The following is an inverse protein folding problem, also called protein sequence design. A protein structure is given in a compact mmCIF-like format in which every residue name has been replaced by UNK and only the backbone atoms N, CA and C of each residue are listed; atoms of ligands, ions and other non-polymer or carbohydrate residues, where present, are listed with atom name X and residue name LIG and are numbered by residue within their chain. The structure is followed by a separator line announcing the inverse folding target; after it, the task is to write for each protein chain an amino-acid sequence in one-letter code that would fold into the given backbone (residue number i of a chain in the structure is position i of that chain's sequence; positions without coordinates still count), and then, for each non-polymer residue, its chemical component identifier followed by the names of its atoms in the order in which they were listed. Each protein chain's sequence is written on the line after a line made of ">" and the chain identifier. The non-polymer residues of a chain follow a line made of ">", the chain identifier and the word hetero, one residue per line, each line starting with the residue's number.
data_IF_736523562898
#
_entry.id   IF_736523562898
#
_cell.length_a   1.000
_cell.length_b   1.000
_cell.length_c   1.000
_cell.angle_alpha   90.00
_cell.angle_beta   90.00
_cell.angle_gamma   90.00
#
_symmetry.space_group_name_H-M   'P 1'
#
loop_
_entity.id
_entity.type
_entity.pdbx_description
1 polymer ?
#
# COMPACT_ATOMS: atom_id res chain seq x y z
N UNK A 1 7.01 -11.31 -55.62
CA UNK A 1 6.23 -10.27 -56.06
C UNK A 1 5.10 -9.62 -55.59
N UNK A 2 4.51 -8.77 -55.31
CA UNK A 2 3.42 -7.69 -55.13
C UNK A 2 2.29 -9.02 -54.28
N UNK A 3 1.64 -7.67 -53.36
CA UNK A 3 1.47 -5.92 -53.26
C UNK A 3 1.15 -5.94 -51.84
N UNK A 4 1.60 -5.31 -51.37
CA UNK A 4 0.47 -3.68 -51.01
C UNK A 4 -0.86 -3.83 -50.37
N UNK A 5 -0.86 -3.02 -49.08
CA UNK A 5 -2.30 -2.56 -48.80
C UNK A 5 -1.45 -1.66 -47.19
N UNK A 6 -1.22 -0.48 -47.86
CA UNK A 6 -1.23 0.81 -46.65
C UNK A 6 -2.81 1.32 -46.80
N UNK A 7 -2.83 2.12 -45.87
CA UNK A 7 -3.66 3.62 -46.12
C UNK A 7 -5.62 3.42 -45.13
N UNK A 8 -5.93 3.94 -44.18
CA UNK A 8 -7.09 4.76 -43.40
C UNK A 8 -6.04 5.21 -42.50
N UNK A 9 -5.67 6.53 -42.54
CA UNK A 9 -6.19 7.80 -42.67
C UNK A 9 -7.36 8.09 -41.72
N UNK A 10 -7.16 8.56 -40.77
CA UNK A 10 -7.01 9.86 -39.84
C UNK A 10 -8.38 10.73 -39.69
N UNK A 11 -8.61 11.61 -38.73
CA UNK A 11 -9.34 12.72 -38.18
C UNK A 11 -10.45 12.37 -37.78
N UNK A 12 -10.61 12.35 -36.47
CA UNK A 12 -11.83 13.67 -36.04
C UNK A 12 -11.31 14.15 -34.82
N UNK A 13 -11.07 14.94 -34.61
CA UNK A 13 -10.48 16.14 -33.73
C UNK A 13 -11.95 16.87 -33.53
N UNK A 14 -11.68 17.56 -32.23
CA UNK A 14 -12.90 18.74 -31.69
C UNK A 14 -14.70 17.93 -31.33
N UNK A 15 -14.56 18.62 -30.08
CA UNK A 15 -15.39 19.85 -29.42
C UNK A 15 -15.25 19.92 -28.18
N UNK A 16 -14.19 21.34 -27.19
CA UNK A 16 -14.46 22.22 -26.10
C UNK A 16 -15.98 22.07 -25.58
N UNK A 17 -16.36 22.54 -24.28
CA UNK A 17 -15.28 23.67 -23.59
C UNK A 17 -15.53 22.94 -22.25
N UNK A 18 -14.29 23.99 -21.32
CA UNK A 18 -14.55 25.66 -20.84
C UNK A 18 -15.07 25.34 -19.30
N UNK A 19 -14.33 26.11 -18.16
CA UNK A 19 -15.02 26.36 -17.41
C UNK A 19 -14.12 26.34 -15.84
N UNK A 20 -13.53 27.07 -15.70
CA UNK A 20 -13.18 27.81 -14.15
C UNK A 20 -14.26 27.98 -13.53
N UNK A 21 -14.06 27.35 -12.11
CA UNK A 21 -14.67 27.91 -10.99
C UNK A 21 -14.18 27.66 -9.86
N UNK A 22 -14.54 28.97 -9.31
CA UNK A 22 -13.95 28.92 -7.85
C UNK A 22 -14.61 29.33 -7.13
N UNK A 23 -14.89 29.08 -5.66
CA UNK A 23 -15.44 29.55 -4.99
C UNK A 23 -16.40 28.55 -4.08
N UNK A 24 -17.21 28.04 -2.84
CA UNK A 24 -17.28 29.19 -1.87
C UNK A 24 -17.19 28.05 0.13
N UNK A 25 -16.11 28.51 0.49
CA UNK A 25 -16.99 28.03 2.12
C UNK A 25 -18.80 27.88 2.33
N UNK A 26 -18.61 26.51 2.98
CA UNK A 26 -19.86 26.46 3.72
C UNK A 26 -19.26 26.27 4.83
N UNK A 27 -19.90 28.12 5.48
CA UNK A 27 -20.02 28.21 6.98
C UNK A 27 -21.18 27.02 7.63
N UNK A 28 -21.52 26.54 8.47
CA UNK A 28 -22.55 26.13 9.21
C UNK A 28 -22.90 26.96 10.47
N UNK A 29 -24.22 26.74 11.10
CA UNK A 29 -24.55 28.03 12.20
C UNK A 29 -24.43 27.31 13.27
N UNK A 30 -24.41 28.73 14.42
CA UNK A 30 -24.35 28.49 15.76
C UNK A 30 -26.10 28.02 16.03
N UNK A 31 -26.43 27.60 17.41
CA UNK A 31 -26.83 27.31 18.40
C UNK A 31 -26.84 26.68 19.71
N UNK A 32 -26.31 26.66 20.74
CA UNK A 32 -26.53 27.81 21.77
C UNK A 32 -27.37 26.59 22.93
N UNK A 33 -26.67 26.91 24.48
CA UNK A 33 -27.38 27.02 25.59
C UNK A 33 -26.79 25.46 26.88
N UNK A 34 -26.44 25.50 27.70
CA UNK A 34 -26.52 26.64 28.34
C UNK A 34 -26.10 26.46 29.80
N UNK A 35 -25.28 26.61 30.49
CA UNK A 35 -25.03 27.46 32.07
C UNK A 35 -25.17 26.11 33.14
N UNK A 36 -23.68 25.80 33.51
CA UNK A 36 -23.96 26.23 35.00
C UNK A 36 -22.58 24.78 35.45
N UNK A 37 -21.97 25.64 36.66
CA UNK A 37 -21.17 26.62 37.67
C UNK A 37 -19.90 26.15 38.72
N UNK A 38 -18.78 26.81 38.09
CA UNK A 38 -17.64 27.08 39.04
C UNK A 38 -16.79 28.49 38.91
N UNK A 39 -16.13 29.01 39.78
CA UNK A 39 -15.02 30.22 39.58
C UNK A 39 -14.28 29.53 40.91
N UNK A 40 -13.56 30.41 40.47
CA UNK A 40 -12.18 30.67 40.34
C UNK A 40 -10.70 30.57 41.24
N UNK A 41 -9.77 29.80 40.22
CA UNK A 41 -8.34 30.20 40.75
C UNK A 41 -7.47 29.86 39.71
N UNK A 42 -6.58 30.28 39.10
CA UNK A 42 -4.92 30.31 38.67
C UNK A 42 -4.21 28.94 38.17
N UNK A 43 -3.81 28.56 37.47
CA UNK A 43 -2.92 28.57 36.82
C UNK A 43 -2.61 28.49 35.47
N UNK A 44 -2.05 29.41 34.40
CA UNK A 44 -1.07 29.06 33.72
C UNK A 44 -0.33 28.24 33.00
N UNK A 45 -0.81 27.32 32.12
CA UNK A 45 0.30 26.32 32.03
C UNK A 45 0.55 26.99 30.74
N UNK A 46 2.23 26.88 30.52
CA UNK A 46 3.26 26.92 29.16
C UNK A 46 2.11 26.45 27.62
N UNK A 47 2.71 27.27 26.56
CA UNK A 47 2.54 26.76 25.60
C UNK A 47 3.19 25.17 25.34
N UNK A 48 2.28 24.31 25.19
CA UNK A 48 2.42 22.71 25.08
C UNK A 48 2.44 22.88 23.02
N UNK A 49 4.28 23.00 23.08
CA UNK A 49 4.31 22.75 21.86
C UNK A 49 3.86 21.32 21.03
N UNK A 50 2.91 21.22 20.46
CA UNK A 50 2.96 20.05 19.82
C UNK A 50 3.94 19.12 19.63
N UNK A 51 4.28 17.91 20.31
CA UNK A 51 4.88 17.56 20.92
C UNK A 51 4.57 16.21 19.47
N UNK A 52 5.26 16.27 18.31
CA UNK A 52 5.05 15.14 17.06
C UNK A 52 5.49 13.82 18.02
N UNK A 53 4.62 13.12 17.94
CA UNK A 53 5.23 11.51 17.93
C UNK A 53 6.15 11.26 17.59
N UNK A 54 7.27 10.63 18.64
CA UNK A 54 8.67 10.27 18.12
C UNK A 54 8.91 9.51 17.16
N UNK A 55 10.00 9.59 16.05
CA UNK A 55 9.96 8.93 14.89
C UNK A 55 10.19 7.37 15.42
N UNK A 56 8.58 6.94 14.72
CA UNK A 56 8.21 5.20 15.23
C UNK A 56 9.51 4.25 14.49
N UNK A 57 10.24 4.04 15.41
CA UNK A 57 11.74 2.93 15.41
C UNK A 57 11.33 2.59 14.43
N UNK A 58 12.19 3.10 12.92
CA UNK A 58 11.93 2.46 11.78
C UNK A 58 12.10 1.05 11.61
N UNK A 59 11.26 0.09 12.06
CA UNK A 59 11.33 -1.46 12.33
C UNK A 59 12.86 -1.91 10.77
N UNK A 60 13.41 -2.46 11.90
CA UNK A 60 15.02 -2.58 11.02
C UNK A 60 14.74 -3.40 9.47
N UNK A 61 14.48 -2.92 8.49
CA UNK A 61 13.81 -3.93 7.31
C UNK A 61 15.13 -4.55 7.00
N UNK A 62 15.42 -6.19 6.63
CA UNK A 62 16.53 -6.98 6.36
C UNK A 62 15.76 -7.66 4.73
N UNK A 63 16.85 -7.09 4.15
CA UNK A 63 16.92 -7.88 2.64
C UNK A 63 17.62 -9.72 3.34
N UNK A 64 16.23 -10.10 2.72
CA UNK A 64 17.26 -11.70 2.70
C UNK A 64 18.21 -11.60 1.33
N UNK A 65 19.44 -12.33 2.23
CA UNK A 65 20.77 -12.36 1.25
C UNK A 65 20.49 -13.72 0.34
N UNK A 66 21.28 -14.34 -0.37
CA UNK A 66 21.22 -15.88 -1.50
C UNK A 66 21.07 -17.04 -0.32
N UNK A 67 21.67 -17.08 0.76
CA UNK A 67 22.14 -18.24 1.79
C UNK A 67 21.11 -18.16 2.51
N UNK A 68 19.89 -17.01 3.08
CA UNK A 68 19.07 -17.02 3.95
C UNK A 68 18.10 -18.36 4.08
N UNK A 69 17.74 -18.71 5.42
CA UNK A 69 16.48 -19.52 4.87
C UNK A 69 15.30 -18.80 5.18
N UNK A 70 14.04 -19.44 4.29
CA UNK A 70 13.10 -18.36 4.01
C UNK A 70 12.02 -18.84 4.90
N UNK A 71 12.05 -18.05 6.32
CA UNK A 71 11.15 -18.15 7.23
C UNK A 71 9.83 -17.05 7.07
N UNK A 72 8.71 -17.23 7.60
CA UNK A 72 7.57 -15.79 7.07
C UNK A 72 8.57 -14.91 7.87
N UNK A 73 9.45 -14.98 8.98
CA UNK A 73 9.56 -13.44 9.07
C UNK A 73 10.82 -13.04 8.28
N UNK A 74 11.39 -13.40 7.40
CA UNK A 74 12.35 -13.09 6.37
C UNK A 74 12.04 -12.36 4.97
N UNK A 75 10.95 -13.51 4.75
CA UNK A 75 9.94 -12.97 3.66
C UNK A 75 9.28 -11.67 3.97
N UNK A 76 9.02 -11.28 5.36
CA UNK A 76 8.13 -10.04 5.11
C UNK A 76 9.00 -9.24 5.27
N UNK A 77 10.08 -9.07 5.63
CA UNK A 77 11.28 -8.21 6.40
C UNK A 77 11.80 -7.98 4.73
N UNK A 78 11.99 -9.13 3.93
CA UNK A 78 12.55 -8.47 2.45
C UNK A 78 11.73 -7.74 1.67
N UNK A 79 10.04 -8.46 1.59
CA UNK A 79 8.97 -7.37 1.28
C UNK A 79 9.21 -6.06 1.37
N UNK A 80 8.95 -5.90 2.91
CA UNK A 80 9.81 -4.36 3.63
C UNK A 80 10.66 -3.89 3.32
N UNK A 81 11.89 -4.76 2.97
CA UNK A 81 12.84 -3.53 2.22
C UNK A 81 12.79 -3.38 0.86
N UNK A 82 12.21 -4.39 0.02
CA UNK A 82 11.45 -3.82 -1.25
C UNK A 82 10.15 -2.79 -0.79
N UNK A 83 9.69 -2.93 -0.20
CA UNK A 83 8.41 -1.66 -0.37
C UNK A 83 8.96 -0.70 -0.22
N UNK A 84 10.02 -0.54 1.27
CA UNK A 84 10.83 0.93 1.71
C UNK A 84 11.47 1.72 0.67
N UNK A 85 12.57 0.90 -0.50
CA UNK A 85 13.08 1.14 -1.84
C UNK A 85 12.19 1.64 -2.45
N UNK A 86 11.08 1.17 -2.62
CA UNK A 86 10.31 1.65 -3.94
C UNK A 86 9.48 2.63 -3.44
N UNK A 87 9.09 3.13 -2.19
CA UNK A 87 8.15 4.07 -1.57
C UNK A 87 8.94 5.19 -0.37
N UNK A 88 10.01 5.44 -0.46
CA UNK A 88 10.92 6.01 0.33
C UNK A 88 10.49 5.85 1.93
N UNK A 89 9.47 4.69 2.16
CA UNK A 89 9.26 5.02 3.46
C UNK A 89 8.55 3.54 3.70
N UNK A 90 9.31 3.26 5.33
CA UNK A 90 9.88 2.05 5.91
C UNK A 90 7.81 1.42 6.33
N UNK A 91 7.83 0.22 6.09
CA UNK A 91 6.69 -0.18 6.32
C UNK A 91 6.85 -0.41 8.38
N UNK A 92 5.35 0.43 8.69
CA UNK A 92 4.33 0.54 10.06
C UNK A 92 5.70 -1.22 10.53
N UNK A 93 6.30 -1.17 11.90
CA UNK A 93 5.94 -2.78 12.75
C UNK A 93 4.56 -3.28 12.91
N UNK A 94 3.66 -2.50 13.17
CA UNK A 94 1.90 -3.00 12.74
C UNK A 94 2.04 -3.81 11.06
N UNK A 95 2.54 -3.34 10.33
CA UNK A 95 2.28 -4.27 8.59
C UNK A 95 3.54 -5.41 8.50
N UNK A 96 4.78 -4.85 9.16
CA UNK A 96 5.56 -6.24 9.59
C UNK A 96 4.94 -7.47 10.02
N UNK A 97 4.42 -7.26 11.85
CA UNK A 97 3.49 -8.50 12.37
C UNK A 97 2.31 -8.90 11.61
N UNK A 98 1.57 -8.11 11.01
CA UNK A 98 0.60 -8.58 10.39
C UNK A 98 1.41 -9.31 9.13
N UNK A 99 2.44 -8.87 8.33
CA UNK A 99 2.43 -10.12 7.01
C UNK A 99 2.85 -11.48 8.01
N UNK A 100 3.82 -11.12 9.34
CA UNK A 100 3.78 -12.67 9.90
C UNK A 100 2.63 -13.62 10.48
N UNK A 101 1.88 -12.79 10.44
CA UNK A 101 0.83 -13.35 11.41
C UNK A 101 -0.01 -13.91 9.87
N UNK A 102 -0.22 -13.22 8.80
CA UNK A 102 -0.72 -14.10 7.50
C UNK A 102 -0.05 -15.13 7.06
N UNK A 103 0.97 -14.68 6.43
CA UNK A 103 2.04 -15.83 6.85
C UNK A 103 1.79 -17.12 7.20
N UNK A 104 2.22 -17.13 9.00
CA UNK A 104 2.12 -18.01 9.36
C UNK A 104 0.59 -18.85 9.74
N UNK A 105 -0.56 -18.06 9.82
CA UNK A 105 -2.07 -18.64 9.71
C UNK A 105 -2.93 -18.86 9.15
N UNK A 106 -2.29 -18.45 7.58
CA UNK A 106 -3.57 -18.76 6.43
C UNK A 106 -3.54 -19.89 6.35
N UNK A 107 -5.45 -20.57 6.51
CA UNK A 107 -5.60 -21.74 6.28
C UNK A 107 -6.65 -21.95 5.13
N UNK A 108 -6.91 -20.72 4.42
CA UNK A 108 -7.86 -20.59 3.10
C UNK A 108 -6.99 -21.33 2.10
N UNK A 109 -7.93 -21.82 1.30
CA UNK A 109 -7.10 -22.12 -0.18
C UNK A 109 -6.66 -21.15 -0.69
N UNK A 110 -7.22 -20.07 -1.08
CA UNK A 110 -6.95 -18.96 -1.90
C UNK A 110 -5.58 -18.56 -1.20
N UNK A 111 -5.84 -18.20 -0.02
CA UNK A 111 -4.22 -17.72 1.19
C UNK A 111 -2.94 -18.27 0.96
N UNK A 112 -3.11 -19.82 1.23
CA UNK A 112 -1.93 -20.47 0.72
C UNK A 112 -1.65 -20.89 -0.61
N UNK A 113 -2.39 -20.60 -1.57
CA UNK A 113 -1.62 -20.45 -3.08
C UNK A 113 -1.03 -18.69 -2.86
N UNK A 114 -1.54 -17.94 -2.64
CA UNK A 114 -0.96 -16.43 -2.53
C UNK A 114 0.41 -16.71 -1.67
N UNK A 115 0.68 -16.93 -0.36
CA UNK A 115 1.68 -17.55 0.09
C UNK A 115 2.59 -18.25 -0.25
N UNK A 116 2.32 -19.78 -1.01
CA UNK A 116 2.87 -20.23 -1.98
C UNK A 116 3.77 -19.23 -3.54
N UNK A 117 2.84 -18.64 -3.98
CA UNK A 117 3.50 -17.41 -5.12
C UNK A 117 3.85 -16.87 -4.35
N UNK A 118 4.44 -15.91 -2.91
CA UNK A 118 4.82 -15.36 -2.38
C UNK A 118 6.11 -15.23 -1.81
N UNK A 119 6.39 -16.80 -1.60
CA UNK A 119 7.40 -18.04 -1.30
C UNK A 119 8.60 -18.31 -2.88
N UNK A 120 8.08 -18.55 -3.75
CA UNK A 120 8.56 -18.93 -4.87
C UNK A 120 9.33 -17.27 -5.87
N UNK A 121 8.48 -16.28 -5.64
CA UNK A 121 8.97 -15.42 -5.81
C UNK A 121 10.00 -14.56 -5.00
N UNK A 122 10.20 -14.86 -3.55
CA UNK A 122 10.90 -14.19 -3.06
C UNK A 122 12.61 -15.09 -3.41
N UNK A 123 12.16 -16.24 -3.31
CA UNK A 123 12.97 -17.50 -3.53
C UNK A 123 13.76 -17.18 -5.07
N UNK A 124 12.91 -16.58 -5.94
CA UNK A 124 13.50 -16.36 -7.33
C UNK A 124 14.17 -14.99 -7.40
N UNK A 125 13.95 -14.02 -6.73
CA UNK A 125 14.62 -12.53 -6.30
C UNK A 125 15.34 -12.39 -5.37
N UNK A 126 16.05 -12.59 -4.93
CA UNK A 126 16.61 -12.56 -3.58
C UNK A 126 17.62 -11.13 -3.85
N UNK A 127 17.97 -10.95 -2.56
CA UNK A 127 18.82 -9.30 -2.90
C UNK A 127 18.25 -8.64 -3.08
N UNK A 128 19.27 -7.45 -3.96
CA UNK A 128 17.99 -6.14 -4.26
C UNK A 128 17.41 -6.17 -5.27
N UNK A 129 16.73 -6.89 -5.82
CA UNK A 129 16.05 -7.45 -7.20
C UNK A 129 14.51 -6.96 -7.03
N UNK A 130 14.65 -5.95 -6.38
CA UNK A 130 13.03 -5.75 -5.44
C UNK A 130 12.20 -5.25 -6.50
N UNK A 131 12.69 -4.66 -8.05
CA UNK A 131 11.23 -4.28 -9.24
C UNK A 131 11.00 -6.14 -10.09
N UNK A 132 12.15 -6.87 -9.84
CA UNK A 132 11.50 -8.42 -10.20
C UNK A 132 10.88 -8.74 -9.47
N UNK A 133 11.18 -8.73 -7.84
CA UNK A 133 10.17 -9.54 -7.01
C UNK A 133 8.91 -8.86 -6.69
N UNK A 134 8.63 -7.40 -7.25
CA UNK A 134 7.65 -6.93 -6.96
C UNK A 134 6.73 -7.33 -8.09
N UNK A 135 7.18 -7.44 -9.47
CA UNK A 135 6.61 -7.68 -10.68
C UNK A 135 6.06 -8.90 -10.58
N UNK A 136 7.19 -9.87 -9.96
CA UNK A 136 6.40 -11.52 -10.07
C UNK A 136 5.38 -11.69 -9.37
N UNK A 137 5.33 -10.79 -8.09
CA UNK A 137 3.97 -10.89 -6.96
C UNK A 137 2.62 -10.29 -7.83
N UNK A 138 2.95 -9.11 -8.37
CA UNK A 138 2.02 -8.38 -9.07
C UNK A 138 1.19 -9.33 -10.28
N UNK A 139 2.33 -9.70 -10.94
CA UNK A 139 1.69 -10.71 -11.90
C UNK A 139 0.79 -12.35 -11.49
N UNK A 140 1.77 -12.96 -10.25
CA UNK A 140 1.29 -14.31 -10.07
C UNK A 140 0.31 -14.07 -9.00
N UNK A 141 -0.26 -13.44 -8.18
CA UNK A 141 -1.04 -12.88 -7.55
C UNK A 141 -2.46 -12.59 -8.07
N UNK A 142 -2.43 -12.12 -8.99
CA UNK A 142 -3.26 -11.39 -9.77
C UNK A 142 -4.24 -13.00 -10.53
N UNK A 143 -3.10 -13.27 -10.99
CA UNK A 143 -3.36 -15.08 -11.93
C UNK A 143 -4.20 -15.96 -10.77
N UNK A 144 -3.72 -16.14 -9.21
CA UNK A 144 -4.41 -16.58 -8.14
C UNK A 144 -5.80 -16.05 -8.22
N UNK A 145 -6.08 -14.50 -7.85
CA UNK A 145 -6.91 -14.05 -8.06
C UNK A 145 -7.97 -14.53 -8.99
N UNK A 146 -7.81 -14.28 -10.02
CA UNK A 146 -8.75 -14.72 -11.26
C UNK A 146 -8.89 -15.68 -11.16
N UNK A 147 -8.20 -17.15 -11.19
CA UNK A 147 -8.51 -18.53 -10.81
C UNK A 147 -9.84 -18.52 -9.78
N UNK A 148 -9.66 -17.65 -8.79
CA UNK A 148 -10.19 -17.78 -7.33
C UNK A 148 -12.08 -16.95 -7.65
N UNK A 149 -11.71 -15.79 -8.60
CA UNK A 149 -12.52 -15.51 -8.97
C UNK A 149 -13.93 -15.88 -10.29
N UNK A 150 -13.16 -17.16 -10.86
CA UNK A 150 -13.59 -17.59 -12.03
C UNK A 150 -14.22 -19.16 -10.92
N UNK A 151 -13.84 -19.35 -9.94
CA UNK A 151 -14.45 -20.90 -9.42
C UNK A 151 -15.74 -20.16 -8.51
N UNK A 152 -16.07 -18.75 -8.68
CA UNK A 152 -17.22 -18.40 -7.55
C UNK A 152 -18.51 -17.88 -8.50
N UNK A 153 -18.37 -18.04 -9.83
CA UNK A 153 -19.47 -17.59 -11.12
C UNK A 153 -20.13 -19.05 -10.90
N UNK A 154 -21.84 -19.35 -10.13
CA UNK A 154 -22.70 -20.32 -10.64
C UNK A 154 -23.17 -20.42 -12.44
#
# INVERSE_FOLDING_TARGET
>A
MTRLSLLFIAATLLALPGGCKKEEKKESPKVQKEVQNVPPRKNVPPAVKKSMPPPEEAASVKMVGPKDALTCESICDHLGYCQQKSKNHPPSARRKRTCIARCKGEKSETGKAKNKVIRECVDSFRGDQCDKLLKCMSTRLMEVRKKFMSMGQP
#
